data_IF_517947060862
#
_entry.id   IF_517947060862
#
_cell.length_a   1.000
_cell.length_b   1.000
_cell.length_c   1.000
_cell.angle_alpha   90.00
_cell.angle_beta   90.00
_cell.angle_gamma   90.00
#
_symmetry.space_group_name_H-M   'P 1'
#
loop_
_entity.id
_entity.type
_entity.pdbx_description
1 polymer ?
#
# COMPACT_ATOMS: atom_id res chain seq x y z
N UNK A 1 -4.73 -10.08 -64.58
CA UNK A 1 -4.82 -9.56 -63.17
C UNK A 1 -3.97 -10.39 -61.84
N UNK A 2 -2.94 -10.00 -61.81
CA UNK A 2 -2.53 -10.77 -60.95
C UNK A 2 -2.73 -10.04 -59.61
N UNK A 3 -3.09 -11.31 -58.66
CA UNK A 3 -3.63 -11.14 -57.51
C UNK A 3 -2.71 -10.26 -56.24
N UNK A 4 -2.97 -9.55 -55.37
CA UNK A 4 -2.21 -8.04 -55.15
C UNK A 4 -1.86 -8.41 -53.31
N UNK A 5 -2.36 -9.56 -53.24
CA UNK A 5 -2.53 -9.38 -51.36
C UNK A 5 -1.70 -11.51 -51.46
N UNK A 6 -0.75 -11.44 -51.10
CA UNK A 6 -0.04 -13.43 -50.82
C UNK A 6 -1.01 -13.84 -48.96
N UNK A 7 -1.67 -14.63 -49.74
CA UNK A 7 -2.53 -15.61 -48.32
C UNK A 7 -1.26 -16.10 -47.73
N UNK A 8 -1.57 -15.74 -46.38
CA UNK A 8 -0.21 -16.26 -44.95
C UNK A 8 -1.06 -16.90 -44.47
N UNK A 9 0.16 -18.59 -44.73
CA UNK A 9 0.01 -19.72 -44.16
C UNK A 9 -0.08 -19.72 -42.69
N UNK A 10 -1.55 -20.10 -42.29
CA UNK A 10 -1.54 -20.68 -40.89
C UNK A 10 -0.67 -21.05 -40.06
N UNK A 11 -0.14 -21.13 -39.12
CA UNK A 11 0.95 -21.73 -38.26
C UNK A 11 0.11 -22.83 -37.68
N UNK A 12 1.39 -23.94 -37.41
CA UNK A 12 0.34 -25.53 -37.02
C UNK A 12 0.62 -25.29 -35.77
N UNK A 13 0.08 -25.82 -34.80
CA UNK A 13 -0.02 -25.93 -33.36
C UNK A 13 0.57 -26.79 -32.93
N UNK A 14 1.53 -26.51 -31.66
CA UNK A 14 2.39 -27.57 -30.92
C UNK A 14 2.12 -28.78 -30.76
N UNK A 15 2.70 -29.69 -30.91
CA UNK A 15 1.74 -31.01 -29.71
C UNK A 15 2.28 -30.84 -28.61
N UNK A 16 1.55 -31.15 -27.60
CA UNK A 16 1.87 -31.52 -26.36
C UNK A 16 2.16 -32.72 -26.08
N UNK A 17 3.89 -32.69 -25.75
CA UNK A 17 4.50 -33.74 -24.97
C UNK A 17 4.48 -33.52 -23.70
N UNK A 18 3.60 -33.93 -22.76
CA UNK A 18 3.58 -33.98 -21.29
C UNK A 18 5.38 -33.77 -20.56
N UNK A 19 5.21 -32.65 -19.79
CA UNK A 19 6.55 -32.45 -19.41
C UNK A 19 6.37 -33.69 -17.99
N UNK A 20 7.80 -34.19 -17.35
CA UNK A 20 8.32 -35.14 -16.60
C UNK A 20 7.68 -34.52 -14.83
N UNK A 21 7.17 -33.49 -15.10
CA UNK A 21 6.51 -33.09 -14.12
C UNK A 21 5.21 -33.34 -13.48
N UNK A 22 4.44 -33.29 -14.80
CA UNK A 22 3.07 -33.47 -14.78
C UNK A 22 2.94 -35.36 -14.78
N UNK A 23 3.77 -36.32 -15.38
CA UNK A 23 3.72 -37.54 -15.09
C UNK A 23 4.35 -37.89 -13.32
N UNK A 24 4.80 -37.48 -12.65
CA UNK A 24 5.09 -37.69 -10.74
C UNK A 24 3.80 -36.46 -10.14
N UNK A 25 2.86 -35.70 -11.19
CA UNK A 25 1.66 -35.56 -10.09
C UNK A 25 0.94 -36.27 -10.33
N UNK A 26 0.40 -36.70 -11.30
CA UNK A 26 -0.91 -37.83 -12.08
C UNK A 26 -0.33 -39.11 -10.98
N UNK A 27 0.61 -39.35 -11.01
CA UNK A 27 1.20 -41.16 -10.19
C UNK A 27 0.52 -40.64 -9.19
N UNK A 28 0.97 -39.54 -8.07
CA UNK A 28 0.03 -38.99 -6.95
C UNK A 28 -1.06 -39.60 -6.66
N UNK A 29 -1.85 -39.00 -7.56
CA UNK A 29 -3.52 -38.79 -7.18
C UNK A 29 -4.09 -40.21 -8.08
N UNK A 30 -3.45 -40.77 -9.21
CA UNK A 30 -3.91 -41.71 -9.06
C UNK A 30 -4.32 -43.18 -7.91
N UNK A 31 -2.80 -43.00 -7.02
CA UNK A 31 -2.68 -43.89 -5.70
C UNK A 31 -3.15 -43.46 -4.91
N UNK A 32 -3.47 -42.48 -4.64
CA UNK A 32 -5.00 -41.44 -3.37
C UNK A 32 -5.98 -41.91 -3.97
N UNK A 33 -6.59 -41.83 -5.27
CA UNK A 33 -7.84 -42.41 -5.54
C UNK A 33 -7.92 -43.74 -5.75
N UNK A 34 -7.15 -44.72 -5.87
CA UNK A 34 -7.13 -46.21 -5.41
C UNK A 34 -7.07 -46.38 -4.08
N UNK A 35 -7.05 -45.60 -3.37
CA UNK A 35 -6.48 -45.70 -1.40
C UNK A 35 -8.12 -45.43 -0.97
N UNK A 36 -8.89 -44.83 -2.04
CA UNK A 36 -10.14 -44.58 -1.25
C UNK A 36 -11.20 -45.01 -1.61
N UNK A 37 -10.89 -46.32 -3.00
CA UNK A 37 -12.34 -47.15 -3.82
C UNK A 37 -11.70 -48.63 -3.07
N UNK A 38 -11.17 -48.65 -2.15
CA UNK A 38 -11.47 -49.83 -0.82
C UNK A 38 -12.44 -49.75 0.06
N UNK A 39 -13.55 -49.71 0.20
CA UNK A 39 -14.40 -49.96 1.47
C UNK A 39 -15.59 -51.11 0.58
N UNK A 40 -15.75 -52.22 1.35
CA UNK A 40 -16.18 -53.24 1.59
C UNK A 40 -17.49 -53.13 2.62
N UNK A 41 -18.32 -52.78 2.42
CA UNK A 41 -19.41 -52.73 3.39
C UNK A 41 -19.86 -54.38 4.08
N UNK A 42 -20.12 -54.15 5.53
CA UNK A 42 -21.40 -54.51 6.51
C UNK A 42 -20.64 -55.74 7.17
N UNK A 43 -21.01 -56.05 8.58
CA UNK A 43 -21.50 -56.70 9.67
C UNK A 43 -20.46 -57.48 10.62
N UNK A 44 -20.95 -57.01 12.07
CA UNK A 44 -21.00 -57.78 12.51
C UNK A 44 -19.76 -58.11 13.83
N UNK A 45 -20.19 -57.79 15.25
CA UNK A 45 -19.24 -58.37 16.33
C UNK A 45 -17.79 -58.29 16.50
N UNK A 46 -17.73 -57.18 17.41
CA UNK A 46 -16.46 -57.59 18.50
C UNK A 46 -16.03 -56.39 18.85
N UNK A 47 -16.45 -56.34 20.60
CA UNK A 47 -16.09 -55.19 21.20
C UNK A 47 -14.75 -54.82 21.46
N UNK A 48 -14.58 -53.31 20.64
CA UNK A 48 -13.41 -52.63 21.40
C UNK A 48 -13.35 -51.35 22.43
N UNK A 49 -12.47 -50.99 23.28
CA UNK A 49 -12.68 -50.20 24.02
C UNK A 49 -12.16 -48.72 23.64
N UNK A 50 -13.65 -47.93 24.38
CA UNK A 50 -13.91 -46.67 23.45
C UNK A 50 -12.59 -46.33 24.62
N UNK A 51 -11.67 -45.43 23.88
CA UNK A 51 -10.32 -44.46 24.81
C UNK A 51 -11.66 -43.09 25.14
N UNK A 52 -11.58 -43.39 26.76
CA UNK A 52 -11.92 -42.49 27.50
C UNK A 52 -11.25 -41.16 27.38
N UNK A 53 -12.19 -39.78 27.02
CA UNK A 53 -12.05 -38.66 26.97
C UNK A 53 -10.79 -37.72 27.31
N UNK A 54 -9.39 -38.48 26.23
CA UNK A 54 -8.39 -37.51 25.93
C UNK A 54 -8.99 -35.72 25.67
N UNK A 55 -8.53 -34.57 26.09
CA UNK A 55 -8.68 -33.47 25.03
C UNK A 55 -8.41 -33.40 24.06
N UNK A 56 -9.52 -32.93 22.88
CA UNK A 56 -9.13 -32.60 21.56
C UNK A 56 -7.36 -31.87 20.88
N UNK A 57 -7.03 -33.07 20.28
CA UNK A 57 -5.62 -32.05 20.22
C UNK A 57 -5.65 -30.63 19.26
N UNK A 58 -6.06 -29.70 19.60
CA UNK A 58 -6.23 -28.87 19.03
C UNK A 58 -5.41 -28.60 17.95
N UNK A 59 -6.05 -28.36 16.57
CA UNK A 59 -5.16 -28.11 15.52
C UNK A 59 -4.22 -27.39 15.24
N UNK A 60 -4.04 -25.73 15.84
CA UNK A 60 -2.96 -25.19 16.25
C UNK A 60 -1.95 -25.50 17.26
N UNK A 61 -2.64 -26.81 18.13
CA UNK A 61 -1.36 -27.47 19.10
C UNK A 61 -0.94 -28.20 18.30
N UNK A 62 -1.12 -28.63 17.07
CA UNK A 62 0.13 -29.57 16.43
C UNK A 62 1.75 -29.26 16.36
N UNK A 63 2.63 -29.41 17.22
CA UNK A 63 3.58 -28.72 16.97
C UNK A 63 4.48 -29.13 15.42
N UNK A 64 4.42 -27.54 14.53
CA UNK A 64 5.17 -28.36 13.18
C UNK A 64 6.38 -29.18 12.93
N UNK A 65 6.42 -30.11 12.46
CA UNK A 65 7.55 -30.74 12.83
C UNK A 65 8.32 -30.39 11.85
N UNK A 66 9.79 -30.47 12.56
CA UNK A 66 10.68 -29.59 12.38
C UNK A 66 10.75 -27.92 12.80
N UNK A 67 9.69 -27.66 13.44
CA UNK A 67 9.60 -25.92 14.29
C UNK A 67 11.11 -26.00 15.40
N UNK A 68 11.20 -27.03 15.78
CA UNK A 68 12.04 -27.34 17.98
C UNK A 68 13.73 -27.70 17.16
N UNK A 69 13.63 -28.17 15.69
CA UNK A 69 14.54 -28.24 15.10
C UNK A 69 15.22 -27.18 14.47
N UNK A 70 14.55 -26.03 13.98
CA UNK A 70 14.88 -25.19 13.21
C UNK A 70 15.30 -23.85 14.56
N UNK A 71 14.33 -23.90 15.71
CA UNK A 71 14.53 -23.75 17.08
C UNK A 71 16.13 -23.85 17.70
N UNK A 72 16.02 -25.10 17.35
CA UNK A 72 17.44 -25.37 18.16
C UNK A 72 18.74 -24.96 16.99
N UNK A 73 18.74 -24.85 15.64
CA UNK A 73 19.56 -24.58 14.88
C UNK A 73 19.91 -23.09 15.21
N UNK A 74 18.78 -22.04 15.09
CA UNK A 74 19.15 -20.54 15.66
C UNK A 74 19.83 -20.30 17.07
N UNK A 75 19.56 -21.01 17.94
CA UNK A 75 20.30 -21.10 19.39
C UNK A 75 21.74 -21.91 18.82
N UNK A 76 22.02 -22.53 18.25
CA UNK A 76 23.69 -22.66 18.01
C UNK A 76 24.51 -21.85 17.52
N UNK A 77 25.07 -21.24 18.91
CA UNK A 77 26.37 -20.21 18.26
C UNK A 77 27.32 -21.32 16.89
N UNK A 78 27.45 -20.34 15.63
CA UNK A 78 27.70 -21.25 14.67
C UNK A 78 28.53 -21.95 14.84
N UNK A 79 28.45 -23.23 14.86
CA UNK A 79 29.45 -23.95 15.16
C UNK A 79 29.67 -24.88 13.45
N UNK A 80 30.75 -24.11 13.08
CA UNK A 80 31.52 -24.84 11.16
C UNK A 80 31.03 -26.25 10.89
N UNK A 81 29.91 -26.53 10.10
CA UNK A 81 29.95 -27.71 9.68
C UNK A 81 30.65 -27.68 8.60
N UNK A 82 31.78 -28.12 9.15
CA UNK A 82 32.98 -28.72 8.04
C UNK A 82 32.88 -30.34 7.82
N UNK A 83 32.18 -30.35 7.22
CA UNK A 83 31.74 -31.44 6.05
C UNK A 83 32.82 -31.27 5.03
N UNK A 84 33.75 -31.57 5.47
CA UNK A 84 35.05 -32.33 4.71
C UNK A 84 34.73 -33.61 3.38
N UNK A 85 34.60 -33.60 2.92
CA UNK A 85 34.33 -33.95 1.15
C UNK A 85 35.64 -33.18 0.56
N UNK A 86 36.60 -34.23 0.61
CA UNK A 86 37.80 -34.04 -0.29
C UNK A 86 38.03 -33.82 -1.47
N UNK A 87 38.19 -32.71 -2.29
CA UNK A 87 37.81 -32.21 -3.38
C UNK A 87 38.73 -31.30 -3.86
N UNK A 88 39.91 -31.75 -4.35
CA UNK A 88 40.91 -30.25 -5.01
C UNK A 88 40.46 -29.91 -5.93
N UNK A 89 40.50 -28.06 -5.93
CA UNK A 89 40.51 -27.18 -7.11
C UNK A 89 39.26 -26.07 -6.99
N UNK A 90 37.93 -26.42 -6.65
CA UNK A 90 36.45 -26.19 -6.77
C UNK A 90 36.81 -25.07 -5.58
N UNK A 91 36.81 -24.99 -4.94
CA UNK A 91 36.68 -24.39 -3.46
C UNK A 91 37.13 -22.51 -3.49
N UNK A 92 37.90 -22.14 -3.55
CA UNK A 92 38.37 -20.64 -4.02
C UNK A 92 37.23 -19.98 -4.63
N UNK A 93 36.73 -20.84 -5.63
CA UNK A 93 36.31 -19.88 -6.87
C UNK A 93 34.13 -20.07 -6.57
N UNK A 94 33.95 -21.09 -5.85
CA UNK A 94 32.83 -21.27 -4.70
C UNK A 94 32.78 -20.60 -3.79
N UNK A 95 33.71 -20.32 -3.05
CA UNK A 95 33.76 -19.09 -1.71
C UNK A 95 33.67 -17.87 -2.40
N UNK A 96 34.42 -17.77 -3.17
CA UNK A 96 34.35 -16.18 -3.92
C UNK A 96 32.93 -15.71 -4.11
N UNK A 97 32.22 -16.62 -5.25
CA UNK A 97 30.93 -16.34 -5.27
C UNK A 97 30.13 -16.40 -4.57
N UNK A 98 30.00 -17.24 -3.03
CA UNK A 98 28.81 -16.86 -2.41
C UNK A 98 29.26 -15.94 -1.39
N UNK A 99 30.84 -15.73 -1.04
CA UNK A 99 31.10 -13.45 -0.93
C UNK A 99 30.09 -13.06 -1.55
N UNK A 100 30.47 -13.08 -3.10
CA UNK A 100 30.13 -11.71 -4.00
C UNK A 100 28.48 -11.61 -4.26
N UNK A 101 27.96 -13.24 -3.77
CA UNK A 101 26.46 -13.10 -3.74
C UNK A 101 25.92 -12.23 -2.12
N UNK A 102 26.70 -12.81 -0.97
CA UNK A 102 26.42 -12.02 0.08
C UNK A 102 26.43 -9.93 0.09
N UNK A 103 27.78 -10.23 -0.76
CA UNK A 103 27.71 -8.72 -0.83
C UNK A 103 26.81 -8.10 -1.50
N UNK A 104 25.88 -8.68 -2.62
CA UNK A 104 24.81 -8.20 -3.11
C UNK A 104 23.16 -8.40 -2.64
N UNK A 105 23.33 -9.37 -1.37
CA UNK A 105 22.11 -9.83 -0.61
C UNK A 105 22.10 -8.60 0.26
N UNK A 106 21.06 -7.86 0.67
CA UNK A 106 20.62 -6.73 1.90
C UNK A 106 20.26 -7.49 3.28
N UNK A 107 21.28 -7.35 4.17
CA UNK A 107 21.12 -8.40 5.11
C UNK A 107 19.95 -7.26 5.98
N UNK A 108 18.38 -7.99 6.08
CA UNK A 108 17.57 -6.90 6.49
C UNK A 108 17.44 -6.98 7.66
N UNK A 109 17.97 -8.10 8.59
CA UNK A 109 18.86 -8.26 10.27
C UNK A 109 19.41 -7.14 10.82
N UNK A 110 20.79 -6.76 9.89
CA UNK A 110 21.76 -5.94 10.04
C UNK A 110 21.13 -4.80 9.85
N UNK A 111 20.04 -4.12 8.49
CA UNK A 111 19.27 -2.91 8.27
C UNK A 111 18.64 -2.86 9.02
N UNK A 112 18.10 -3.49 10.00
CA UNK A 112 17.33 -3.13 10.99
C UNK A 112 17.84 -2.90 12.33
N UNK A 113 18.82 -3.65 12.95
CA UNK A 113 19.82 -2.92 13.93
C UNK A 113 20.23 -1.62 13.49
N UNK A 114 20.89 -1.81 12.16
CA UNK A 114 21.58 -0.56 12.05
C UNK A 114 20.66 0.86 11.93
N UNK A 115 19.16 0.74 11.78
CA UNK A 115 18.58 1.66 11.80
C UNK A 115 18.06 2.31 13.12
N UNK A 116 18.10 1.00 14.20
CA UNK A 116 17.90 1.06 15.70
C UNK A 116 18.96 2.20 16.36
N UNK A 117 19.32 1.67 15.86
CA UNK A 117 21.35 2.21 16.32
C UNK A 117 21.60 3.98 15.89
N UNK A 118 21.25 4.24 14.41
CA UNK A 118 21.22 5.45 13.92
C UNK A 118 20.15 6.40 14.11
N UNK A 119 19.13 5.89 14.49
CA UNK A 119 17.96 6.72 15.43
C UNK A 119 18.33 7.11 16.38
N UNK A 120 18.99 6.36 17.32
CA UNK A 120 19.94 6.55 18.94
C UNK A 120 20.94 7.94 19.01
N UNK A 121 21.17 8.32 17.70
CA UNK A 121 22.63 9.36 17.25
C UNK A 121 21.84 10.41 16.16
N UNK A 122 20.71 10.10 15.80
CA UNK A 122 20.39 11.16 14.95
C UNK A 122 19.14 12.01 15.59
N UNK A 123 18.78 11.93 17.00
CA UNK A 123 18.06 12.63 17.82
C UNK A 123 19.26 13.97 18.43
N UNK A 124 19.99 14.21 18.67
CA UNK A 124 20.80 15.72 19.05
C UNK A 124 21.55 16.50 17.93
N UNK A 125 21.04 16.23 16.54
CA UNK A 125 21.27 16.95 15.32
C UNK A 125 19.80 17.68 14.51
N UNK A 126 18.51 17.60 15.13
CA UNK A 126 17.67 18.47 14.89
C UNK A 126 17.92 20.02 15.62
N UNK A 127 18.68 20.28 14.96
CA UNK A 127 18.92 21.78 15.17
C UNK A 127 17.20 22.67 14.91
N UNK A 128 16.67 23.07 15.81
CA UNK A 128 14.89 23.96 15.90
C UNK A 128 15.57 25.05 15.36
N UNK A 129 15.40 24.61 13.95
CA UNK A 129 14.71 26.23 12.62
C UNK A 129 13.78 25.97 13.23
N UNK A 130 13.17 26.80 14.33
CA UNK A 130 12.09 27.29 14.52
C UNK A 130 11.87 28.61 13.49
N UNK A 131 11.35 28.01 12.46
CA UNK A 131 10.92 29.42 11.17
C UNK A 131 9.73 29.11 11.26
N UNK A 132 9.45 30.18 12.02
CA UNK A 132 7.94 30.92 11.60
C UNK A 132 7.00 30.01 10.84
N UNK A 133 6.12 29.11 11.60
CA UNK A 133 5.44 27.84 10.95
C UNK A 133 4.16 28.68 10.08
N UNK A 134 4.14 29.91 9.84
CA UNK A 134 3.32 31.32 9.46
C UNK A 134 3.22 30.58 8.25
N UNK A 135 3.87 29.66 7.30
CA UNK A 135 3.90 29.58 5.99
C UNK A 135 2.82 28.02 5.71
N UNK A 136 2.20 27.04 6.98
CA UNK A 136 1.36 26.14 6.80
C UNK A 136 -0.13 26.31 6.93
N UNK A 137 -0.49 28.16 6.96
CA UNK A 137 -1.95 28.40 7.21
C UNK A 137 -2.15 28.10 6.12
N UNK A 138 -3.48 28.05 6.29
CA UNK A 138 -4.28 27.60 4.92
C UNK A 138 -5.64 28.71 5.00
N UNK A 139 -4.83 29.69 3.52
CA UNK A 139 -5.41 30.79 3.18
C UNK A 139 -6.32 31.11 1.64
N UNK A 140 -7.11 31.71 1.51
CA UNK A 140 -7.83 31.30 0.52
C UNK A 140 -6.78 32.95 -0.83
N UNK A 141 -6.75 32.12 -1.93
CA UNK A 141 -6.08 32.76 -2.88
C UNK A 141 -6.56 32.41 -4.35
N UNK A 142 -6.55 33.43 -5.11
CA UNK A 142 -6.97 33.11 -6.73
C UNK A 142 -5.93 33.08 -7.73
N UNK A 143 -6.05 31.66 -7.73
CA UNK A 143 -5.35 30.76 -9.09
C UNK A 143 -4.97 31.25 -10.26
N UNK A 144 -4.42 31.20 -11.09
CA UNK A 144 -4.11 31.55 -12.61
C UNK A 144 -5.03 31.95 -13.69
N UNK A 145 -6.03 31.01 -13.19
CA UNK A 145 -7.34 30.86 -13.79
C UNK A 145 -8.25 31.87 -13.42
N UNK A 146 -7.91 32.69 -12.22
CA UNK A 146 -9.10 33.45 -11.85
C UNK A 146 -9.84 32.68 -10.68
N UNK A 147 -9.86 31.43 -10.22
CA UNK A 147 -10.74 30.47 -9.31
C UNK A 147 -10.12 30.78 -8.10
N UNK A 148 -11.18 31.05 -6.84
CA UNK A 148 -11.01 31.04 -5.41
C UNK A 148 -10.51 29.51 -5.33
N UNK A 149 -9.31 29.20 -4.76
CA UNK A 149 -8.24 28.16 -4.05
C UNK A 149 -8.15 28.22 -2.40
N UNK A 150 -8.33 27.03 -2.06
CA UNK A 150 -7.46 26.86 -0.62
C UNK A 150 -6.23 26.35 -0.49
N UNK A 151 -5.24 27.40 -0.02
CA UNK A 151 -3.84 26.59 -0.11
C UNK A 151 -2.91 27.06 1.23
N UNK A 152 -1.98 26.75 1.37
CA UNK A 152 -0.73 27.02 2.05
C UNK A 152 -0.41 28.31 1.37
N UNK A 153 -0.31 29.42 2.85
CA UNK A 153 0.42 30.70 2.30
C UNK A 153 1.65 30.66 1.72
N UNK A 154 2.44 29.52 1.21
CA UNK A 154 3.78 28.98 0.60
C UNK A 154 2.80 28.73 -1.38
N UNK A 155 2.09 28.49 -1.47
CA UNK A 155 1.54 28.08 -2.45
C UNK A 155 0.45 29.37 -2.86
N UNK A 156 0.09 30.31 -2.19
CA UNK A 156 -0.41 31.72 -2.47
C UNK A 156 0.31 32.34 -2.79
N UNK A 157 1.33 32.18 -2.36
CA UNK A 157 2.88 33.07 -2.45
C UNK A 157 2.95 32.85 -3.51
N UNK A 158 3.37 31.58 -4.24
CA UNK A 158 4.13 31.50 -5.68
C UNK A 158 2.47 32.04 -6.83
N UNK A 159 1.22 31.32 -6.42
CA UNK A 159 0.47 31.48 -7.53
C UNK A 159 0.65 33.46 -7.50
N UNK A 160 0.87 34.06 -7.08
CA UNK A 160 1.04 35.63 -6.77
C UNK A 160 2.23 35.89 -7.67
N UNK A 161 3.41 35.49 -7.50
CA UNK A 161 4.32 35.54 -8.15
C UNK A 161 3.98 35.57 -9.65
N UNK A 162 3.96 34.00 -10.19
CA UNK A 162 3.58 33.27 -11.07
C UNK A 162 2.34 34.71 -12.37
N UNK A 163 1.30 35.47 -11.26
CA UNK A 163 0.30 36.71 -11.70
C UNK A 163 1.37 37.88 -11.79
N UNK A 164 2.00 38.20 -10.90
CA UNK A 164 3.04 39.14 -11.36
C UNK A 164 4.06 39.08 -12.91
N UNK A 165 4.75 37.56 -12.66
CA UNK A 165 5.58 37.52 -13.93
C UNK A 165 4.72 37.69 -15.17
N UNK A 166 3.63 36.86 -15.26
CA UNK A 166 2.38 37.40 -16.36
C UNK A 166 2.15 38.75 -16.56
N UNK A 167 1.92 39.48 -15.50
CA UNK A 167 1.65 40.78 -16.00
C UNK A 167 2.84 41.11 -16.17
N UNK A 168 4.09 41.21 -15.79
CA UNK A 168 5.19 41.85 -16.34
C UNK A 168 5.82 41.40 -18.00
N UNK A 169 5.08 40.11 -18.06
CA UNK A 169 5.49 39.49 -19.53
C UNK A 169 4.21 39.79 -20.44
N UNK A 170 3.30 40.69 -19.96
CA UNK A 170 2.13 41.30 -20.01
C UNK A 170 1.63 42.20 -21.30
N UNK A 171 3.13 42.34 -22.17
CA UNK A 171 3.04 43.46 -23.08
C UNK A 171 2.77 42.80 -24.49
N UNK A 172 2.97 41.25 -24.49
CA UNK A 172 3.56 40.77 -25.63
C UNK A 172 2.43 39.33 -25.96
N UNK A 173 1.22 39.61 -24.68
CA UNK A 173 -0.01 38.64 -25.17
C UNK A 173 -1.37 39.17 -25.46
N UNK A 174 -1.15 40.74 -25.28
CA UNK A 174 -2.61 41.58 -25.66
C UNK A 174 -2.62 41.72 -27.05
N UNK A 175 -1.52 41.76 -27.79
CA UNK A 175 -1.70 41.74 -29.17
C UNK A 175 -1.31 40.80 -29.75
N UNK A 176 -1.08 39.41 -29.47
CA UNK A 176 -1.37 38.22 -30.01
C UNK A 176 -2.77 37.23 -29.55
N UNK A 177 -3.56 37.94 -28.46
CA UNK A 177 -4.95 37.39 -28.70
C UNK A 177 -5.76 38.20 -29.89
N UNK A 178 -5.54 38.26 -30.83
CA UNK A 178 -6.55 38.68 -31.93
C UNK A 178 -5.67 38.59 -33.37
N UNK A 179 -5.09 37.16 -33.80
CA UNK A 179 -4.87 36.71 -34.63
C UNK A 179 -5.60 35.97 -35.42
N UNK A 180 -6.55 35.16 -34.12
CA UNK A 180 -7.18 33.90 -34.09
C UNK A 180 -9.09 34.19 -34.13
N UNK A 181 -9.34 36.00 -33.45
CA UNK A 181 -10.21 36.35 -33.46
C UNK A 181 -10.78 37.02 -34.60
N UNK A 182 -12.33 36.84 -35.30
CA UNK A 182 -12.90 37.61 -36.37
C UNK A 182 -12.99 39.00 -35.82
N UNK A 183 -12.29 40.02 -36.97
CA UNK A 183 -13.00 41.39 -36.51
C UNK A 183 -14.16 41.72 -36.07
N UNK A 184 -14.37 42.06 -35.16
CA UNK A 184 -15.55 43.22 -34.33
C UNK A 184 -16.40 43.26 -35.95
N UNK A 185 -17.66 43.26 -35.96
CA UNK A 185 -18.55 43.84 -37.22
C UNK A 185 -18.56 45.38 -36.57
N UNK A 186 -18.68 45.95 -37.95
CA UNK A 186 -18.64 47.18 -37.79
C UNK A 186 -19.97 48.05 -37.56
N UNK A 187 -21.00 47.21 -37.47
CA UNK A 187 -22.32 47.62 -37.62
C UNK A 187 -22.88 46.81 -35.71
N UNK A 188 -22.18 47.30 -35.08
CA UNK A 188 -22.90 47.24 -33.37
C UNK A 188 -24.19 47.54 -33.73
N UNK A 189 -25.11 46.82 -33.36
CA UNK A 189 -26.47 47.72 -32.73
C UNK A 189 -26.41 48.12 -31.12
N UNK A 190 -26.15 49.31 -31.14
CA UNK A 190 -25.97 49.40 -29.40
C UNK A 190 -27.71 49.32 -28.80
N UNK A 191 -27.36 49.47 -27.41
CA UNK A 191 -29.14 49.80 -27.26
C UNK A 191 -29.82 48.41 -26.74
N UNK A 192 -30.39 48.11 -25.62
CA UNK A 192 -31.21 47.07 -25.34
C UNK A 192 -32.53 46.97 -26.41
N UNK A 193 -32.18 46.46 -27.62
CA UNK A 193 -32.99 46.25 -28.77
C UNK A 193 -32.37 44.43 -28.63
N UNK A 194 -33.86 43.56 -27.83
CA UNK A 194 -33.59 41.93 -28.13
C UNK A 194 -34.21 41.85 -29.36
N UNK A 195 -32.77 40.94 -30.53
CA UNK A 195 -33.06 40.94 -31.73
C UNK A 195 -34.28 39.27 -31.47
N UNK A 196 -35.54 39.76 -31.19
CA UNK A 196 -36.52 38.73 -31.09
C UNK A 196 -36.89 37.74 -32.36
N UNK A 197 -36.62 37.66 -33.43
CA UNK A 197 -36.36 37.08 -34.39
C UNK A 197 -35.34 35.93 -34.16
N UNK A 198 -34.25 36.44 -33.86
CA UNK A 198 -33.19 35.46 -33.07
C UNK A 198 -33.26 34.33 -32.31
N UNK A 199 -34.72 34.61 -31.41
CA UNK A 199 -35.02 33.44 -31.03
C UNK A 199 -36.66 32.65 -31.42
N UNK A 200 -37.12 32.87 -32.92
CA UNK A 200 -37.80 32.29 -33.32
C UNK A 200 -36.95 30.83 -33.83
N UNK A 201 -38.26 29.47 -32.78
CA UNK A 201 -37.90 28.26 -32.48
C UNK A 201 -38.33 27.66 -34.13
N UNK A 202 -37.21 27.29 -34.77
CA UNK A 202 -36.84 26.47 -35.82
C UNK A 202 -37.24 24.87 -35.30
N UNK A 203 -37.99 24.56 -36.02
CA UNK A 203 -37.91 22.88 -35.84
C UNK A 203 -36.96 21.91 -35.37
N UNK A 204 -36.11 22.61 -35.88
CA UNK A 204 -35.07 21.75 -35.99
C UNK A 204 -34.36 21.41 -34.42
N UNK A 205 -34.44 22.38 -33.43
CA UNK A 205 -34.39 22.61 -32.31
C UNK A 205 -35.43 21.41 -31.22
N UNK A 206 -36.83 21.39 -32.07
CA UNK A 206 -37.88 20.48 -31.67
C UNK A 206 -37.46 18.91 -31.86
N UNK A 207 -37.23 18.59 -33.49
CA UNK A 207 -36.19 17.53 -34.14
C UNK A 207 -34.94 17.00 -32.99
N UNK A 208 -34.13 17.92 -32.86
CA UNK A 208 -33.21 17.45 -31.81
C UNK A 208 -33.51 17.20 -30.55
N UNK A 209 -34.52 17.59 -29.51
CA UNK A 209 -35.40 17.41 -28.81
C UNK A 209 -36.17 15.91 -28.83
N UNK A 210 -36.80 15.75 -29.98
CA UNK A 210 -37.00 14.33 -30.07
C UNK A 210 -35.99 13.32 -29.88
N UNK A 211 -34.89 13.55 -30.85
CA UNK A 211 -33.83 12.72 -30.94
C UNK A 211 -32.71 12.62 -29.45
N UNK A 212 -33.58 13.16 -28.62
CA UNK A 212 -32.54 12.96 -27.54
C UNK A 212 -32.96 11.95 -26.72
N UNK A 213 -32.27 10.94 -26.28
CA UNK A 213 -32.76 10.15 -25.01
C UNK A 213 -32.74 10.67 -23.86
N UNK A 214 -34.20 10.67 -23.69
CA UNK A 214 -35.24 10.99 -22.40
C UNK A 214 -35.03 9.38 -21.34
N UNK A 215 -34.22 8.85 -21.54
CA UNK A 215 -33.72 8.05 -20.04
C UNK A 215 -33.10 9.00 -18.98
N UNK A 216 -33.82 8.36 -18.10
CA UNK A 216 -32.95 9.44 -17.01
C UNK A 216 -31.65 8.73 -16.75
N UNK A 217 -30.62 9.85 -16.83
CA UNK A 217 -29.21 9.86 -16.82
C UNK A 217 -28.87 10.99 -15.69
N UNK A 218 -28.13 10.07 -14.72
CA UNK A 218 -27.24 8.88 -14.82
C UNK A 218 -28.46 7.26 -14.84
N UNK A 219 -27.76 6.50 -15.93
CA UNK A 219 -28.37 5.05 -15.67
C UNK A 219 -28.78 4.69 -14.43
N UNK A 220 -29.47 3.90 -14.16
CA UNK A 220 -29.71 3.27 -12.19
C UNK A 220 -28.70 2.35 -12.25
N UNK A 221 -28.82 1.71 -10.78
CA UNK A 221 -27.02 1.04 -10.54
C UNK A 221 -26.61 0.35 -11.31
N UNK A 222 -25.60 0.65 -12.18
CA UNK A 222 -25.11 -0.31 -13.05
C UNK A 222 -23.99 -1.00 -11.94
N UNK A 223 -23.95 -2.16 -11.51
CA UNK A 223 -22.77 -2.60 -11.14
C UNK A 223 -21.48 -3.29 -11.48
N UNK A 224 -20.47 -3.12 -11.16
CA UNK A 224 -18.91 -3.77 -11.74
C UNK A 224 -19.67 -5.20 -12.07
N UNK A 225 -19.68 -5.71 -12.58
CA UNK A 225 -19.49 -7.30 -13.18
C UNK A 225 -18.06 -7.92 -13.25
N UNK A 226 -17.80 -8.99 -12.21
CA UNK A 226 -16.60 -9.81 -12.69
C UNK A 226 -16.30 -10.49 -13.70
N UNK A 227 -17.37 -10.75 -14.57
CA UNK A 227 -16.90 -12.14 -15.29
C UNK A 227 -17.17 -10.87 -17.04
N UNK A 228 -17.34 -9.83 -17.30
CA UNK A 228 -17.16 -9.29 -18.39
C UNK A 228 -15.93 -8.86 -18.91
N UNK A 229 -14.96 -8.63 -18.22
CA UNK A 229 -13.43 -8.17 -18.22
C UNK A 229 -12.40 -9.01 -17.26
N UNK A 230 -11.05 -9.33 -17.89
CA UNK A 230 -9.94 -10.21 -16.88
C UNK A 230 -9.39 -9.08 -16.57
N UNK A 231 -10.06 -8.48 -15.09
CA UNK A 231 -9.10 -7.91 -14.33
C UNK A 231 -9.11 -8.67 -13.20
N UNK A 232 -9.08 -9.81 -13.07
CA UNK A 232 -9.03 -10.76 -11.69
C UNK A 232 -8.04 -11.71 -11.68
N UNK A 233 -7.00 -11.10 -12.35
CA UNK A 233 -5.49 -11.84 -12.09
C UNK A 233 -4.59 -11.17 -10.60
N UNK A 234 -5.15 -10.07 -9.78
CA UNK A 234 -4.63 -9.95 -9.08
C UNK A 234 -4.95 -10.42 -7.95
N UNK A 235 -4.03 -10.07 -7.23
CA UNK A 235 -4.20 -10.98 -5.58
C UNK A 235 -5.53 -9.87 -4.93
N UNK A 236 -6.34 -10.32 -4.20
CA UNK A 236 -7.26 -9.96 -3.21
C UNK A 236 -8.77 -9.40 -4.37
N UNK A 237 -8.74 -10.20 -5.10
CA UNK A 237 -9.90 -10.02 -6.24
C UNK A 237 -10.82 -10.93 -5.40
N UNK A 238 -12.05 -9.59 -4.96
CA UNK A 238 -13.45 -10.47 -4.66
C UNK A 238 -14.72 -10.19 -5.58
N UNK A 239 -15.58 -11.09 -5.68
CA UNK A 239 -15.91 -10.97 -7.07
C UNK A 239 -17.51 -10.94 -6.32
N UNK A 240 -18.27 -9.88 -6.53
CA UNK A 240 -19.58 -9.59 -6.05
C UNK A 240 -20.75 -9.98 -7.14
N UNK A 241 -21.65 -10.55 -5.98
CA UNK A 241 -23.29 -11.33 -6.75
C UNK A 241 -23.49 -10.25 -8.02
N UNK A 242 -24.17 -10.75 -8.95
CA UNK A 242 -25.23 -9.81 -9.90
C UNK A 242 -26.66 -9.66 -8.72
N UNK A 243 -27.19 -10.47 -8.09
CA UNK A 243 -28.26 -10.45 -7.06
C UNK A 243 -27.74 -8.78 -6.10
N UNK A 244 -28.85 -8.20 -6.34
CA UNK A 244 -28.82 -6.92 -5.47
C UNK A 244 -28.49 -7.29 -4.17
N UNK A 245 -29.47 -8.61 -3.70
CA UNK A 245 -29.36 -9.00 -2.12
C UNK A 245 -28.18 -9.10 -1.67
N UNK A 246 -27.99 -10.09 -2.36
CA UNK A 246 -26.75 -11.10 -1.99
C UNK A 246 -25.44 -10.59 -1.90
N UNK A 247 -25.20 -9.63 -2.95
CA UNK A 247 -24.15 -8.21 -2.98
C UNK A 247 -24.59 -7.12 -1.94
N UNK A 248 -25.54 -6.75 -1.14
CA UNK A 248 -26.19 -6.66 -0.27
C UNK A 248 -25.35 -7.13 0.82
N UNK A 249 -25.48 -8.00 0.80
CA UNK A 249 -25.30 -9.01 2.20
C UNK A 249 -23.49 -9.20 2.04
N UNK A 250 -23.14 -9.36 1.03
CA UNK A 250 -21.68 -9.06 0.56
C UNK A 250 -20.98 -8.04 1.22
N UNK A 251 -21.62 -6.97 1.08
CA UNK A 251 -21.00 -5.96 1.52
C UNK A 251 -21.24 -5.32 2.88
N UNK A 252 -22.26 -5.53 3.06
CA UNK A 252 -22.69 -5.66 4.77
C UNK A 252 -21.22 -6.54 5.62
N UNK A 253 -21.16 -7.72 5.15
CA UNK A 253 -20.04 -8.39 5.61
C UNK A 253 -18.96 -8.11 5.39
N UNK A 254 -18.57 -7.67 4.46
CA UNK A 254 -16.75 -6.85 3.90
C UNK A 254 -16.88 -5.30 5.09
N UNK A 255 -17.94 -4.69 5.45
CA UNK A 255 -17.97 -3.28 6.15
C UNK A 255 -18.11 -4.10 7.81
N UNK A 256 -18.25 -5.15 8.12
CA UNK A 256 -18.66 -5.91 9.32
C UNK A 256 -16.92 -6.15 9.75
N UNK A 257 -16.61 -6.74 8.43
CA UNK A 257 -14.68 -7.37 8.73
C UNK A 257 -13.87 -6.32 9.12
N UNK A 258 -14.24 -4.96 8.22
CA UNK A 258 -13.74 -3.95 7.88
C UNK A 258 -13.72 -3.29 9.86
N UNK A 259 -15.06 -2.94 9.69
CA UNK A 259 -15.22 -2.51 11.52
C UNK A 259 -14.37 -3.04 12.67
N UNK A 260 -14.36 -4.56 12.85
CA UNK A 260 -13.95 -5.48 13.42
C UNK A 260 -12.48 -5.27 13.58
N UNK A 261 -11.96 -5.42 12.45
CA UNK A 261 -10.14 -5.08 12.21
C UNK A 261 -9.62 -3.74 12.35
N UNK A 262 -10.66 -2.89 12.47
CA UNK A 262 -10.26 -1.12 12.92
C UNK A 262 -10.49 -0.95 14.23
N UNK A 263 -11.54 -2.45 15.15
CA UNK A 263 -11.65 -2.08 16.68
C UNK A 263 -10.56 -2.95 16.93
N UNK A 264 -10.11 -3.75 16.06
CA UNK A 264 -8.48 -4.42 17.17
C UNK A 264 -7.31 -3.75 16.96
N UNK A 265 -7.54 -3.38 15.73
CA UNK A 265 -6.58 -2.18 15.59
C UNK A 265 -6.10 -1.17 16.37
N UNK A 266 -7.33 -0.20 16.50
CA UNK A 266 -7.57 0.68 17.89
C UNK A 266 -7.45 0.58 19.05
N UNK A 267 -8.04 -0.75 19.03
CA UNK A 267 -7.64 -1.54 20.66
C UNK A 267 -6.41 -1.80 21.11
N UNK A 268 -5.32 -2.01 20.33
CA UNK A 268 -4.04 -2.20 20.05
C UNK A 268 -3.13 -0.87 20.24
N UNK A 269 -3.49 0.12 19.88
CA UNK A 269 -3.40 1.08 19.71
C UNK A 269 -2.93 1.79 20.75
N UNK A 270 -4.70 1.46 21.91
CA UNK A 270 -4.54 2.01 22.54
C UNK A 270 -4.15 1.60 24.08
N UNK A 271 -3.82 0.30 24.27
CA UNK A 271 -2.78 -0.77 24.75
C UNK A 271 -1.32 -0.41 24.95
N UNK A 272 -0.86 -0.24 23.50
CA UNK A 272 0.16 0.59 23.92
C UNK A 272 0.39 1.94 24.05
N UNK A 273 -0.23 3.28 23.71
CA UNK A 273 -0.16 4.21 24.01
C UNK A 273 -0.28 3.97 26.00
N UNK A 274 -1.33 3.14 26.43
CA UNK A 274 -1.51 2.98 27.70
C UNK A 274 0.35 2.84 28.57
N UNK A 275 0.86 1.97 27.76
CA UNK A 275 2.20 1.50 28.34
C UNK A 275 3.20 2.36 27.90
N UNK A 276 3.13 2.88 26.82
CA UNK A 276 3.52 4.40 26.88
C UNK A 276 3.32 5.37 27.96
N UNK A 277 2.53 5.72 28.01
CA UNK A 277 2.38 6.72 29.21
C UNK A 277 2.58 6.06 30.71
N UNK A 278 2.71 5.18 31.26
CA UNK A 278 3.56 4.54 32.28
C UNK A 278 5.13 4.43 31.96
N UNK A 279 5.44 4.34 30.76
CA UNK A 279 6.86 4.34 30.65
C UNK A 279 7.75 5.72 30.77
N UNK A 280 6.55 6.80 30.08
CA UNK A 280 6.98 8.31 30.06
C UNK A 280 6.98 8.47 31.60
N UNK A 281 5.93 8.15 32.58
CA UNK A 281 6.09 8.47 33.72
C UNK A 281 7.14 7.98 34.56
N UNK A 282 7.49 6.76 34.25
CA UNK A 282 8.42 6.25 35.20
C UNK A 282 9.85 6.72 34.47
N UNK A 283 10.00 7.25 33.55
CA UNK A 283 11.27 8.06 33.01
C UNK A 283 11.25 9.32 33.46
N UNK A 284 10.38 10.17 33.52
CA UNK A 284 10.36 11.38 34.87
C UNK A 284 10.26 11.06 36.02
N UNK A 285 9.72 10.16 36.38
CA UNK A 285 10.25 10.35 38.05
C UNK A 285 12.04 9.68 38.30
N UNK A 286 12.27 8.83 37.60
CA UNK A 286 13.82 8.76 37.25
C UNK A 286 14.52 9.85 37.16
N UNK A 287 14.51 10.39 36.06
CA UNK A 287 14.83 11.77 35.86
C UNK A 287 15.20 12.70 36.98
N UNK A 288 13.74 13.12 37.10
CA UNK A 288 13.77 13.85 39.06
C UNK A 288 14.72 13.17 39.97
N UNK A 289 14.43 12.01 40.59
CA UNK A 289 15.85 10.90 41.32
C UNK A 289 17.36 11.25 40.53
N UNK A 290 17.87 11.29 39.84
CA UNK A 290 18.79 11.74 38.67
C UNK A 290 19.32 13.24 38.95
N UNK A 291 18.32 13.82 38.62
CA UNK A 291 18.76 15.27 39.23
C UNK A 291 18.50 15.48 40.67
N UNK A 292 17.98 15.35 41.57
CA UNK A 292 18.68 15.31 43.23
C UNK A 292 19.73 14.13 43.10
N UNK A 293 20.08 13.54 42.42
CA UNK A 293 21.63 13.10 42.90
C UNK A 293 22.21 13.58 42.81
N UNK A 294 22.13 14.03 41.55
CA UNK A 294 23.33 15.53 40.83
C UNK A 294 23.63 16.70 41.91
N UNK A 295 22.38 17.34 42.24
CA UNK A 295 22.34 17.93 43.08
C UNK A 295 22.99 18.63 43.91
N UNK A 296 22.43 16.61 45.23
CA UNK A 296 23.47 16.35 46.17
C UNK A 296 24.81 16.09 45.80
N UNK A 297 25.42 15.33 45.06
CA UNK A 297 26.98 15.07 44.59
C UNK A 297 27.17 16.48 44.46
N UNK A 298 26.80 17.24 44.00
CA UNK A 298 27.54 18.65 43.62
C UNK A 298 27.40 19.58 45.09
N UNK A 299 26.72 19.58 45.78
CA UNK A 299 26.63 20.16 46.93
C UNK A 299 27.78 19.43 48.42
N UNK A 300 27.68 17.97 47.92
CA UNK A 300 28.71 17.62 48.13
C UNK A 300 30.02 17.68 48.24
N UNK A 301 30.26 18.25 46.56
CA UNK A 301 31.67 18.72 46.37
C UNK A 301 32.11 19.68 46.86
N UNK A 302 30.53 20.67 46.93
CA UNK A 302 30.94 22.18 47.31
C UNK A 302 31.63 22.32 48.94
N UNK A 303 30.50 21.13 49.72
CA UNK A 303 31.34 20.90 51.10
C UNK A 303 32.47 20.28 51.70
N UNK A 304 33.96 19.86 50.34
CA UNK A 304 35.13 19.63 50.81
C UNK A 304 35.58 20.75 50.92
N UNK A 305 36.75 20.40 52.12
CA UNK A 305 37.37 21.60 53.00
C UNK A 305 37.97 22.85 51.95
N UNK A 306 37.56 24.26 51.89
CA UNK A 306 37.88 25.17 51.68
C UNK A 306 39.36 24.91 52.47
N UNK A 307 40.80 24.71 51.46
CA UNK A 307 42.32 25.12 52.13
C UNK A 307 41.65 26.16 52.86
N UNK A 308 42.02 26.18 53.57
CA UNK A 308 42.97 27.65 54.35
C UNK A 308 43.90 27.25 53.94
N UNK A 309 44.17 28.15 52.89
CA UNK A 309 45.96 29.05 52.37
C UNK A 309 46.44 29.74 53.97
N UNK A 310 47.23 29.04 54.46
CA UNK A 310 48.12 29.66 54.93
C UNK A 310 49.60 29.63 54.48
#
# INVERSE_FOLDING_TARGET
MSNLYGTRKRPKSPSSTPSSSTLAFTTTLSSLIAKDSSTPSSSGGGARPRPSKAAKSDLFARPNKGAAKRAAADGGEGADSSDEEEGDGGDAYLTRLRRKEREGLVDFDRKWADRAGSDEEREEEEEEEAGDDDNASIVSYEDELGRTRRGTRAEAARAAREKERAQRDGDDRVNQQERWRPSRPDNLIYGATVQTEAFQASGAMADLAARRDRSPTPPGAMHYDAEAEVRNRGTGFYAFSRDEEERRRQMEELMSARDETQREREARRARRAVRERARDERRKKVEELRSKRRAEMFLAGLGGPVGVME
#
